data_IF_880671159661
#
_entry.id   IF_880671159661
#
_cell.length_a   1.000
_cell.length_b   1.000
_cell.length_c   1.000
_cell.angle_alpha   90.00
_cell.angle_beta   90.00
_cell.angle_gamma   90.00
#
_symmetry.space_group_name_H-M   'P 1'
#
loop_
_entity.id
_entity.type
_entity.pdbx_description
1 polymer ?
#
# COMPACT_ATOMS: atom_id res chain seq x y z
N UNK A 1 46.77 -3.37 -18.40
CA UNK A 1 47.17 -1.76 -17.66
C UNK A 1 48.18 -0.94 -18.62
N UNK A 2 48.44 -0.76 -19.13
CA UNK A 2 49.85 -0.06 -19.32
C UNK A 2 51.11 1.11 -18.08
N UNK A 3 51.77 0.91 -17.98
CA UNK A 3 52.90 2.17 -16.86
C UNK A 3 52.35 3.31 -16.99
N UNK A 4 52.20 3.32 -17.94
CA UNK A 4 51.23 5.35 -17.99
C UNK A 4 50.07 5.35 -17.58
N UNK A 5 49.14 4.86 -18.17
CA UNK A 5 48.27 4.66 -17.52
C UNK A 5 47.95 4.37 -16.08
N UNK A 6 48.82 3.93 -15.44
CA UNK A 6 48.78 3.34 -14.19
C UNK A 6 49.37 4.66 -12.91
N UNK A 7 50.37 5.32 -13.98
CA UNK A 7 50.95 6.94 -13.20
C UNK A 7 49.93 7.77 -13.20
N UNK A 8 49.07 7.63 -14.27
CA UNK A 8 48.13 9.10 -14.39
C UNK A 8 46.75 8.68 -13.37
N UNK A 9 46.23 7.27 -12.92
CA UNK A 9 45.28 6.98 -11.74
C UNK A 9 45.90 7.60 -10.24
N UNK A 10 47.15 6.93 -10.57
CA UNK A 10 48.13 7.54 -9.29
C UNK A 10 47.80 9.32 -8.67
N UNK A 11 48.56 9.75 -9.93
CA UNK A 11 48.46 11.28 -10.32
C UNK A 11 47.27 11.87 -9.34
N UNK A 12 46.02 11.42 -9.75
CA UNK A 12 44.87 11.86 -9.40
C UNK A 12 44.49 11.27 -8.60
N UNK A 13 45.01 10.19 -7.54
CA UNK A 13 44.85 10.30 -6.35
C UNK A 13 45.34 10.75 -5.36
N UNK A 14 46.57 11.02 -5.89
CA UNK A 14 47.40 12.17 -5.00
C UNK A 14 46.78 13.66 -5.08
N UNK A 15 46.32 13.92 -6.27
CA UNK A 15 45.81 15.59 -6.83
C UNK A 15 44.55 15.23 -5.69
N UNK A 16 43.82 14.20 -5.98
CA UNK A 16 42.02 14.57 -5.18
C UNK A 16 42.85 14.48 -3.62
N UNK A 17 43.69 14.08 -2.87
CA UNK A 17 44.10 14.29 -2.07
C UNK A 17 43.73 12.50 -0.99
N UNK A 18 43.55 11.98 -1.48
CA UNK A 18 42.95 10.01 -1.21
C UNK A 18 44.31 9.56 -1.15
N UNK A 19 45.43 9.89 -1.23
CA UNK A 19 46.86 9.32 -1.35
C UNK A 19 48.16 10.35 -1.44
N UNK A 20 48.97 9.98 0.14
CA UNK A 20 50.36 10.56 0.29
C UNK A 20 51.20 10.00 -0.82
N UNK A 21 52.07 10.00 -1.05
CA UNK A 21 53.17 9.42 -1.86
C UNK A 21 54.25 10.15 -1.33
N UNK A 22 55.32 9.34 -0.55
CA UNK A 22 56.40 9.30 0.27
C UNK A 22 57.66 8.74 -0.94
N UNK A 23 57.89 8.95 -1.68
CA UNK A 23 58.87 8.45 -2.35
C UNK A 23 60.66 8.06 -1.58
N UNK A 24 60.95 7.16 -1.88
CA UNK A 24 62.35 6.70 -1.07
C UNK A 24 63.19 7.05 -2.09
N UNK A 25 64.77 7.57 -1.61
CA UNK A 25 66.02 7.74 -2.23
C UNK A 25 66.49 6.54 -3.10
N UNK A 26 65.81 5.39 -3.14
CA UNK A 26 65.94 4.37 -4.10
C UNK A 26 64.81 3.86 -4.88
N UNK A 27 63.63 4.14 -5.05
CA UNK A 27 62.36 3.87 -5.30
C UNK A 27 61.55 3.09 -5.26
N UNK A 28 61.99 2.07 -4.00
CA UNK A 28 61.61 0.94 -3.36
C UNK A 28 60.75 1.23 -2.18
N UNK A 29 59.96 0.54 -1.77
CA UNK A 29 58.57 0.98 -0.66
C UNK A 29 59.35 -0.32 0.70
N UNK A 30 59.84 0.77 1.59
CA UNK A 30 60.22 -0.13 2.51
C UNK A 30 59.91 0.68 3.59
N UNK A 31 59.58 0.13 5.18
CA UNK A 31 59.75 0.48 5.99
C UNK A 31 60.90 0.34 7.01
N UNK A 32 61.70 1.45 7.83
CA UNK A 32 62.24 1.67 9.14
C UNK A 32 61.82 1.55 10.33
N UNK A 33 62.33 0.49 11.11
CA UNK A 33 61.38 -0.03 12.26
C UNK A 33 62.69 0.73 13.08
N UNK A 34 62.52 1.22 14.20
CA UNK A 34 63.02 1.85 15.62
C UNK A 34 63.68 0.43 16.23
N UNK A 35 64.57 0.72 17.22
CA UNK A 35 65.13 -0.56 17.81
C UNK A 35 63.68 -1.11 19.17
N UNK A 36 62.87 -0.30 18.90
CA UNK A 36 61.80 -0.89 20.26
C UNK A 36 60.56 -1.84 19.33
N UNK A 37 60.56 -1.53 17.29
CA UNK A 37 59.39 -2.04 16.62
C UNK A 37 58.91 -1.17 15.99
N UNK A 38 58.79 0.01 16.62
CA UNK A 38 57.90 1.10 15.72
C UNK A 38 58.49 1.46 14.34
N UNK A 39 57.34 1.71 13.66
CA UNK A 39 57.86 2.04 12.43
C UNK A 39 58.34 3.78 12.98
N UNK A 40 59.37 3.97 11.93
CA UNK A 40 59.99 5.61 12.24
C UNK A 40 60.09 6.23 11.02
N UNK A 41 60.77 5.52 9.98
CA UNK A 41 60.10 6.00 8.62
C UNK A 41 59.77 4.95 7.71
N UNK A 42 58.45 5.82 7.04
CA UNK A 42 58.04 4.68 6.08
C UNK A 42 57.99 5.03 4.61
N UNK A 43 58.79 4.24 3.19
CA UNK A 43 58.19 4.91 2.20
C UNK A 43 57.56 4.39 1.25
N UNK A 44 56.93 4.58 0.36
CA UNK A 44 55.73 4.75 -0.14
C UNK A 44 54.47 5.21 -0.40
N UNK A 45 52.66 4.85 -0.32
CA UNK A 45 51.68 5.24 -0.47
C UNK A 45 51.38 5.46 0.96
N UNK A 46 50.88 6.57 1.32
CA UNK A 46 50.45 6.71 2.93
C UNK A 46 48.92 6.87 2.37
N UNK A 47 48.22 5.73 3.29
CA UNK A 47 46.50 5.67 2.90
C UNK A 47 45.90 6.44 4.02
N UNK A 48 46.99 7.13 5.12
CA UNK A 48 46.34 7.72 6.18
C UNK A 48 45.20 8.89 5.98
N UNK A 49 45.40 9.56 4.66
CA UNK A 49 43.91 10.43 4.52
C UNK A 49 42.56 9.51 4.32
N UNK A 50 42.70 8.39 2.99
CA UNK A 50 41.29 7.23 3.15
C UNK A 50 40.82 7.19 5.02
N UNK A 51 41.41 6.65 5.64
CA UNK A 51 41.19 6.29 6.86
C UNK A 51 40.67 7.64 7.88
N UNK A 52 41.30 8.77 7.82
CA UNK A 52 40.92 9.92 8.57
C UNK A 52 39.70 10.24 7.78
N UNK A 53 39.62 10.23 6.33
CA UNK A 53 38.23 10.76 5.88
C UNK A 53 37.17 9.60 5.64
N UNK A 54 37.94 8.22 6.38
CA UNK A 54 36.55 7.37 6.16
C UNK A 54 34.87 7.34 6.39
N UNK A 55 34.97 8.47 7.31
CA UNK A 55 33.33 8.64 7.66
C UNK A 55 32.90 9.44 7.04
N UNK A 56 33.34 10.48 6.54
CA UNK A 56 32.84 11.22 5.24
C UNK A 56 32.42 10.57 3.71
N UNK A 57 33.60 9.50 3.54
CA UNK A 57 33.05 8.81 2.22
C UNK A 57 31.80 7.74 2.81
N UNK A 58 31.92 7.11 3.69
CA UNK A 58 30.62 6.47 4.18
C UNK A 58 29.53 7.07 4.12
N UNK A 59 29.48 8.88 4.71
CA UNK A 59 28.12 9.75 4.38
C UNK A 59 27.63 9.50 2.80
N UNK A 60 28.77 9.70 2.28
CA UNK A 60 28.32 10.52 1.23
C UNK A 60 28.27 8.84 0.14
N UNK A 61 28.83 8.11 -0.13
CA UNK A 61 28.38 6.85 -0.22
C UNK A 61 26.52 6.36 0.04
N UNK A 62 26.58 6.38 1.45
CA UNK A 62 25.21 6.12 1.70
C UNK A 62 24.46 7.51 1.10
N UNK A 63 24.11 8.47 1.29
CA UNK A 63 23.06 9.60 0.50
C UNK A 63 22.96 9.43 -0.92
N UNK A 64 24.27 9.05 -1.70
CA UNK A 64 24.15 8.09 -2.81
C UNK A 64 23.64 7.22 -3.09
N UNK A 65 23.82 6.49 -2.46
CA UNK A 65 22.69 4.75 -2.29
C UNK A 65 21.39 5.23 -1.86
N UNK A 66 21.18 6.15 -1.30
CA UNK A 66 19.63 6.78 -0.97
C UNK A 66 19.09 7.05 -2.16
N UNK A 67 19.32 8.27 -2.79
CA UNK A 67 19.41 9.04 -4.08
C UNK A 67 19.00 8.59 -5.24
N UNK A 68 20.19 6.69 -5.56
CA UNK A 68 19.29 6.30 -6.26
C UNK A 68 18.30 5.19 -5.67
N UNK A 69 18.11 4.77 -4.75
CA UNK A 69 16.94 3.95 -4.26
C UNK A 69 16.02 4.79 -4.39
N UNK A 70 15.89 6.20 -3.82
CA UNK A 70 14.25 6.86 -4.27
C UNK A 70 13.98 7.28 -5.25
N UNK A 71 14.88 7.57 -6.70
CA UNK A 71 14.60 7.39 -7.50
C UNK A 71 14.39 6.14 -8.27
N UNK A 72 15.28 5.15 -8.46
CA UNK A 72 14.37 3.85 -8.54
C UNK A 72 12.63 3.52 -7.92
N UNK A 73 12.60 3.96 -6.73
CA UNK A 73 10.98 3.80 -6.21
C UNK A 73 9.99 4.40 -6.58
N UNK A 74 10.88 5.85 -7.06
CA UNK A 74 9.46 6.84 -7.84
C UNK A 74 9.47 6.24 -9.29
N UNK A 75 10.49 6.01 -10.22
CA UNK A 75 10.20 5.17 -11.17
C UNK A 75 9.41 4.08 -11.20
N UNK A 76 9.10 3.02 -10.54
CA UNK A 76 8.47 1.87 -9.78
C UNK A 76 7.14 2.02 -9.94
N UNK A 77 7.22 3.56 -9.11
CA UNK A 77 5.65 3.85 -8.93
C UNK A 77 4.89 4.46 -9.76
N UNK A 78 5.56 5.09 -10.71
CA UNK A 78 5.49 6.30 -12.14
C UNK A 78 5.12 4.81 -12.99
N UNK A 79 5.47 4.09 -12.92
CA UNK A 79 4.79 2.57 -14.21
C UNK A 79 3.92 2.58 -13.52
N UNK A 80 3.36 1.71 -12.34
CA UNK A 80 2.23 1.70 -11.61
C UNK A 80 1.25 2.20 -12.05
N UNK A 81 1.69 3.87 -11.88
CA UNK A 81 0.60 4.81 -11.78
C UNK A 81 -0.19 4.71 -13.32
N UNK A 82 0.83 5.07 -14.20
CA UNK A 82 0.78 4.69 -15.35
C UNK A 82 -0.22 3.50 -16.43
N UNK A 83 0.39 2.62 -15.76
CA UNK A 83 -0.56 0.89 -16.12
C UNK A 83 -1.71 1.20 -15.41
N UNK A 84 -2.08 1.79 -13.96
CA UNK A 84 -3.32 1.96 -13.24
C UNK A 84 -4.53 2.97 -14.49
N UNK A 85 -3.68 4.00 -14.80
CA UNK A 85 -4.39 5.39 -15.53
C UNK A 85 -4.92 4.71 -16.78
N UNK A 86 -4.02 3.51 -17.42
CA UNK A 86 -4.42 3.24 -19.02
C UNK A 86 -5.36 2.35 -18.56
N UNK A 87 -5.42 1.23 -17.95
CA UNK A 87 -6.55 0.41 -17.30
C UNK A 87 -7.86 0.88 -16.52
N UNK A 88 -7.51 1.97 -15.83
CA UNK A 88 -9.52 3.01 -15.58
C UNK A 88 -10.00 3.59 -16.66
N UNK A 89 -9.45 4.12 -17.78
CA UNK A 89 -9.65 4.98 -19.07
C UNK A 89 -10.01 3.58 -19.31
N UNK A 90 -9.66 1.76 -20.00
CA UNK A 90 -10.34 0.77 -20.58
C UNK A 90 -11.18 0.42 -20.10
N UNK A 91 -11.44 0.44 -18.58
CA UNK A 91 -12.60 -0.42 -17.83
C UNK A 91 -13.79 1.25 -17.68
N UNK A 92 -13.50 2.30 -17.75
CA UNK A 92 -14.50 3.58 -18.35
C UNK A 92 -15.22 3.29 -19.65
N UNK A 93 -14.52 2.86 -21.01
CA UNK A 93 -14.88 2.54 -22.05
C UNK A 93 -15.70 1.26 -22.12
N UNK A 94 -15.33 0.08 -21.69
CA UNK A 94 -15.80 -1.29 -21.43
C UNK A 94 -17.47 -1.02 -20.30
N UNK A 95 -17.37 -0.15 -19.57
CA UNK A 95 -18.39 -0.15 -19.08
C UNK A 95 -19.08 0.48 -19.21
N UNK A 96 -19.16 1.36 -20.28
CA UNK A 96 -20.04 2.49 -21.35
C UNK A 96 -20.24 3.53 -19.87
N UNK A 97 -19.15 3.87 -19.04
CA UNK A 97 -19.39 4.93 -17.68
C UNK A 97 -19.63 6.45 -18.99
N UNK A 98 -20.25 7.09 -18.65
CA UNK A 98 -20.61 8.50 -19.30
C UNK A 98 -19.52 9.12 -18.73
N UNK A 99 -18.70 9.72 -20.06
CA UNK A 99 -17.03 10.65 -19.64
C UNK A 99 -16.62 10.51 -20.81
N UNK A 100 -15.74 11.97 -20.58
CA UNK A 100 -14.78 11.93 -21.87
C UNK A 100 -13.53 11.49 -21.85
N UNK A 101 -13.76 10.33 -22.36
CA UNK A 101 -12.60 9.42 -22.10
C UNK A 101 -11.44 9.33 -23.07
N UNK A 102 -12.09 10.37 -24.33
CA UNK A 102 -11.10 10.80 -25.18
C UNK A 102 -10.25 12.08 -24.46
N UNK A 103 -10.85 12.86 -23.89
CA UNK A 103 -10.29 14.05 -23.58
C UNK A 103 -9.31 13.68 -22.29
N UNK A 104 -9.19 12.82 -21.31
CA UNK A 104 -8.92 11.99 -20.09
C UNK A 104 -7.39 11.31 -20.57
N UNK A 105 -7.81 10.52 -21.85
CA UNK A 105 -6.81 10.01 -22.77
C UNK A 105 -5.62 11.00 -23.20
N UNK A 106 -6.19 11.55 -23.93
CA UNK A 106 -5.07 12.79 -24.43
C UNK A 106 -4.50 13.25 -23.52
N UNK A 107 -5.07 13.76 -22.08
CA UNK A 107 -4.17 14.31 -20.97
C UNK A 107 -2.98 13.37 -20.26
N UNK A 108 -3.28 12.35 -20.81
CA UNK A 108 -2.80 11.26 -20.00
C UNK A 108 -1.29 11.31 -21.23
N UNK A 109 -1.54 11.28 -22.54
CA UNK A 109 -1.25 11.25 -23.62
C UNK A 109 0.11 12.29 -23.35
N UNK A 110 -0.27 13.81 -23.06
CA UNK A 110 -0.04 14.97 -22.98
C UNK A 110 1.07 14.79 -21.73
N UNK A 111 0.91 14.47 -20.81
CA UNK A 111 1.33 13.76 -19.47
C UNK A 111 2.73 13.20 -19.90
N UNK A 112 2.15 11.81 -20.19
CA UNK A 112 3.54 10.84 -20.70
C UNK A 112 4.60 11.40 -21.43
N UNK A 113 4.30 11.90 -22.78
CA UNK A 113 5.37 12.70 -23.49
C UNK A 113 6.11 13.61 -23.43
N UNK A 114 6.10 13.85 -22.15
CA UNK A 114 6.85 14.97 -21.19
C UNK A 114 8.07 13.98 -20.46
N UNK A 115 8.02 12.69 -20.62
CA UNK A 115 9.10 12.22 -20.09
C UNK A 115 10.54 11.85 -20.90
N UNK A 116 11.66 12.36 -20.43
CA UNK A 116 12.58 12.05 -20.87
C UNK A 116 13.15 10.21 -20.77
N UNK A 117 13.98 10.07 -21.49
CA UNK A 117 14.93 8.63 -21.28
C UNK A 117 15.52 8.81 -20.08
N UNK A 118 16.52 9.89 -19.36
CA UNK A 118 16.68 10.19 -17.76
C UNK A 118 16.25 11.10 -17.45
N UNK A 119 15.52 11.16 -16.56
CA UNK A 119 14.72 11.94 -15.54
C UNK A 119 15.35 12.35 -14.40
N UNK A 120 15.53 13.42 -14.38
CA UNK A 120 16.18 14.14 -13.10
C UNK A 120 14.70 13.30 -11.91
N UNK A 121 14.73 13.72 -10.28
CA UNK A 121 14.21 13.23 -9.52
C UNK A 121 13.12 14.52 -9.62
N UNK A 122 13.63 15.44 -9.97
CA UNK A 122 12.26 16.58 -9.38
C UNK A 122 11.47 16.57 -10.64
N UNK A 123 11.72 16.37 -11.77
CA UNK A 123 11.14 16.05 -13.05
C UNK A 123 9.90 15.37 -12.71
N UNK A 124 10.41 14.10 -12.08
CA UNK A 124 9.76 12.33 -11.71
C UNK A 124 8.65 12.98 -11.11
N UNK A 125 8.89 13.75 -10.01
CA UNK A 125 8.11 13.79 -8.81
C UNK A 125 6.82 14.82 -9.85
N UNK A 126 7.48 15.95 -10.20
CA UNK A 126 6.29 17.04 -10.63
C UNK A 126 5.41 15.66 -11.79
N UNK A 127 5.73 15.28 -12.74
CA UNK A 127 4.77 14.15 -13.41
C UNK A 127 4.23 13.25 -12.41
N UNK A 128 4.30 12.77 -11.59
CA UNK A 128 3.63 11.75 -10.87
C UNK A 128 2.72 12.92 -10.37
N UNK A 129 2.73 14.21 -9.63
CA UNK A 129 1.70 14.61 -9.06
C UNK A 129 0.51 14.78 -10.08
N UNK A 130 0.76 15.02 -11.06
CA UNK A 130 -0.15 15.19 -12.85
C UNK A 130 -0.46 13.97 -12.76
N UNK A 131 0.07 13.30 -12.53
CA UNK A 131 -0.73 11.81 -13.30
C UNK A 131 -1.69 11.18 -11.83
N UNK A 132 -1.15 11.89 -10.62
CA UNK A 132 -1.55 11.55 -9.56
C UNK A 132 -3.37 12.18 -9.56
N UNK A 133 -3.41 13.54 -9.96
CA UNK A 133 -4.45 14.22 -10.05
C UNK A 133 -5.34 13.97 -11.36
N UNK A 134 -4.66 13.43 -12.66
CA UNK A 134 -5.62 12.63 -13.39
C UNK A 134 -6.26 11.79 -13.34
N UNK A 135 -5.14 11.18 -12.15
CA UNK A 135 -6.09 9.52 -11.71
C UNK A 135 -6.99 9.44 -10.58
N UNK A 136 -6.91 10.70 -9.85
CA UNK A 136 -8.10 11.33 -8.99
C UNK A 136 -9.47 11.62 -10.02
N UNK A 137 -9.51 12.32 -10.76
CA UNK A 137 -10.43 12.64 -11.92
C UNK A 137 -10.94 11.52 -12.09
N UNK A 138 -10.45 10.39 -12.63
CA UNK A 138 -10.83 9.20 -13.93
C UNK A 138 -11.54 8.38 -12.43
N UNK A 139 -10.72 8.34 -11.40
CA UNK A 139 -11.64 7.34 -10.35
C UNK A 139 -12.64 8.06 -10.01
N UNK A 140 -12.99 9.01 -9.62
CA UNK A 140 -14.53 10.16 -9.08
C UNK A 140 -15.19 9.80 -10.20
N UNK A 141 -15.16 10.20 -11.72
CA UNK A 141 -15.84 10.01 -12.79
C UNK A 141 -16.46 8.15 -12.52
N UNK A 142 -15.64 7.13 -12.17
CA UNK A 142 -16.08 5.81 -12.19
C UNK A 142 -16.90 5.69 -10.75
N UNK A 143 -16.82 6.36 -9.58
CA UNK A 143 -17.40 6.33 -8.51
C UNK A 143 -18.88 6.88 -8.14
N UNK A 144 -18.72 8.27 -8.72
CA UNK A 144 -19.88 8.83 -9.36
C UNK A 144 -21.32 7.86 -10.16
N UNK A 145 -20.16 7.16 -11.13
CA UNK A 145 -20.91 6.39 -12.00
C UNK A 145 -21.61 5.18 -10.97
N UNK A 146 -20.61 4.67 -10.64
CA UNK A 146 -21.37 3.29 -9.69
C UNK A 146 -22.34 3.91 -8.66
N UNK A 147 -21.97 4.99 -8.16
CA UNK A 147 -22.58 5.76 -7.24
C UNK A 147 -24.61 5.96 -7.61
N UNK A 148 -24.45 6.29 -8.73
CA UNK A 148 -25.46 6.54 -10.06
C UNK A 148 -26.34 5.12 -10.49
N UNK A 149 -25.57 4.10 -10.32
CA UNK A 149 -26.35 2.89 -10.89
C UNK A 149 -26.71 2.52 -9.43
N UNK A 150 -26.68 2.39 -8.32
CA UNK A 150 -26.59 1.99 -7.49
C UNK A 150 -27.98 2.94 -6.47
N UNK A 151 -28.59 3.70 -7.45
CA UNK A 151 -29.88 4.55 -6.81
C UNK A 151 -30.86 4.31 -8.06
N UNK A 152 -30.85 3.08 -8.96
CA UNK A 152 -31.98 2.86 -9.94
C UNK A 152 -32.11 1.53 -8.72
N UNK A 153 -32.88 1.54 -7.84
CA UNK A 153 -33.99 0.29 -8.31
C UNK A 153 -34.63 0.16 -6.51
N UNK A 154 -35.87 0.88 -6.25
CA UNK A 154 -37.38 -0.38 -6.12
C UNK A 154 -38.57 0.78 -5.72
N UNK A 155 -38.71 0.93 -7.09
CA UNK A 155 -40.12 1.48 -7.15
C UNK A 155 -40.95 0.42 -7.95
N UNK A 156 -41.88 -0.43 -6.73
CA UNK A 156 -42.47 -1.61 -6.96
C UNK A 156 -41.92 -2.14 -8.03
N UNK A 157 -42.42 -4.05 -7.13
CA UNK A 157 -43.18 -4.87 -8.09
C UNK A 157 -43.45 -6.49 -6.85
N UNK A 158 -45.15 -6.16 -6.37
CA UNK A 158 -45.49 -7.75 -6.29
C UNK A 158 -45.22 -8.22 -4.72
N UNK A 159 -45.81 -7.56 -3.91
CA UNK A 159 -47.16 -8.45 -3.03
C UNK A 159 -47.61 -9.92 -3.56
N UNK A 160 -46.66 -11.19 -2.68
CA UNK A 160 -47.88 -11.77 -2.65
C UNK A 160 -47.00 -12.88 -1.53
N UNK A 161 -47.87 -12.88 -0.26
CA UNK A 161 -47.50 -14.24 0.40
C UNK A 161 -47.31 -15.84 0.00
N UNK A 162 -46.05 -16.14 0.46
CA UNK A 162 -46.11 -17.37 0.28
C UNK A 162 -46.29 -18.17 1.73
N UNK A 163 -46.98 -18.48 1.39
CA UNK A 163 -47.78 -19.50 2.49
C UNK A 163 -47.14 -20.95 2.56
N UNK A 164 -46.06 -21.63 3.79
CA UNK A 164 -45.49 -22.80 3.92
C UNK A 164 -46.18 -24.06 4.66
N UNK A 165 -46.12 -24.85 3.46
CA UNK A 165 -46.91 -26.40 3.77
C UNK A 165 -46.10 -27.66 3.87
N UNK A 166 -45.57 -27.86 4.62
CA UNK A 166 -45.01 -29.44 5.37
C UNK A 166 -44.57 -29.79 4.31
N UNK A 167 -44.12 -31.46 5.02
CA UNK A 167 -42.85 -31.39 6.08
C UNK A 167 -41.78 -32.79 5.76
N UNK A 168 -40.95 -32.88 6.77
CA UNK A 168 -40.04 -33.73 7.60
C UNK A 168 -39.00 -34.63 6.42
N UNK A 169 -38.13 -34.81 6.21
CA UNK A 169 -37.45 -35.74 6.15
C UNK A 169 -35.97 -36.23 7.02
N UNK A 170 -35.92 -36.62 8.19
CA UNK A 170 -34.70 -36.62 8.61
C UNK A 170 -33.79 -37.65 8.40
N UNK A 171 -32.35 -37.18 8.30
CA UNK A 171 -31.60 -38.06 8.12
C UNK A 171 -30.15 -37.06 8.90
N UNK A 172 -29.60 -37.68 9.98
CA UNK A 172 -28.80 -37.29 11.05
C UNK A 172 -27.60 -37.21 10.50
N UNK A 173 -26.62 -36.60 10.53
CA UNK A 173 -25.41 -36.48 10.85
C UNK A 173 -24.30 -35.32 11.12
N UNK A 174 -24.07 -35.55 12.91
CA UNK A 174 -22.95 -35.05 13.73
C UNK A 174 -22.08 -34.11 13.25
N UNK A 175 -22.13 -32.68 12.58
CA UNK A 175 -20.65 -31.84 12.35
C UNK A 175 -21.51 -30.57 12.79
N UNK A 176 -21.42 -29.99 13.96
CA UNK A 176 -21.64 -28.73 14.27
C UNK A 176 -21.02 -27.76 13.75
N UNK A 177 -21.95 -27.04 12.29
CA UNK A 177 -21.50 -25.82 12.23
C UNK A 177 -22.00 -24.72 12.66
N UNK A 178 -22.26 -24.55 13.60
CA UNK A 178 -22.69 -22.86 14.08
C UNK A 178 -22.48 -21.78 13.10
N UNK A 179 -24.09 -21.67 12.63
CA UNK A 179 -24.00 -21.09 11.56
C UNK A 179 -24.45 -19.69 11.98
N UNK A 180 -23.42 -18.85 11.54
CA UNK A 180 -23.15 -17.14 11.13
C UNK A 180 -23.63 -17.11 10.21
N UNK A 181 -25.04 -16.29 10.09
CA UNK A 181 -25.60 -15.66 9.05
C UNK A 181 -24.48 -14.45 8.50
N UNK A 182 -24.95 -14.22 7.41
CA UNK A 182 -24.59 -13.33 6.74
C UNK A 182 -22.91 -12.97 6.19
N UNK A 183 -22.42 -12.82 4.66
CA UNK A 183 -23.63 -12.32 3.48
C UNK A 183 -22.72 -12.89 2.75
N UNK A 184 -23.51 -14.11 1.82
CA UNK A 184 -24.11 -14.72 0.16
C UNK A 184 -25.31 -14.57 0.12
N UNK A 185 -25.34 -12.82 -0.61
CA UNK A 185 -26.62 -12.78 -1.58
C UNK A 185 -26.45 -13.39 -2.45
N UNK A 186 -27.07 -14.57 -2.10
CA UNK A 186 -27.64 -15.33 -3.88
C UNK A 186 -28.24 -14.84 -4.89
N UNK A 187 -27.45 -15.11 -5.67
CA UNK A 187 -27.37 -14.19 -7.27
C UNK A 187 -27.49 -14.94 -8.10
N UNK A 188 -28.46 -15.94 -8.35
CA UNK A 188 -28.79 -16.78 -9.18
C UNK A 188 -28.67 -16.15 -10.65
N UNK A 189 -28.14 -16.66 -11.71
CA UNK A 189 -28.00 -16.13 -13.13
C UNK A 189 -27.32 -15.27 -13.49
N UNK A 190 -26.23 -15.29 -13.72
CA UNK A 190 -25.93 -15.42 -15.31
C UNK A 190 -23.99 -15.84 -15.32
N UNK A 191 -24.70 -17.12 -15.85
CA UNK A 191 -23.54 -17.88 -16.55
C UNK A 191 -22.47 -17.04 -17.52
N UNK A 192 -21.41 -16.45 -16.72
CA UNK A 192 -20.55 -15.56 -17.32
C UNK A 192 -19.29 -15.47 -16.78
N UNK A 193 -19.05 -16.28 -15.66
CA UNK A 193 -17.81 -16.07 -14.50
C UNK A 193 -16.03 -16.36 -15.38
N UNK A 194 -16.18 -16.57 -16.88
CA UNK A 194 -14.81 -17.16 -17.57
C UNK A 194 -15.00 -15.83 -19.05
N UNK A 195 -15.71 -14.71 -19.30
CA UNK A 195 -15.44 -13.67 -19.67
C UNK A 195 -14.93 -12.32 -19.66
N UNK A 196 -13.58 -12.03 -18.78
CA UNK A 196 -13.50 -11.06 -18.34
C UNK A 196 -11.81 -11.06 -18.28
N UNK A 197 -10.94 -10.02 -18.74
CA UNK A 197 -9.31 -10.38 -19.07
C UNK A 197 -8.94 -10.27 -17.72
N UNK A 198 -8.45 -11.07 -16.54
CA UNK A 198 -7.82 -10.75 -16.04
C UNK A 198 -7.14 -9.41 -15.30
N UNK A 199 -8.44 -9.34 -13.93
CA UNK A 199 -8.81 -8.21 -13.19
C UNK A 199 -7.65 -8.40 -11.93
N UNK A 200 -6.60 -7.93 -12.13
CA UNK A 200 -5.45 -8.08 -11.04
C UNK A 200 -5.92 -6.76 -10.29
N UNK A 201 -5.95 -6.90 -9.22
CA UNK A 201 -6.06 -5.54 -8.32
C UNK A 201 -4.87 -4.78 -7.85
N UNK A 202 -4.80 -3.76 -8.29
CA UNK A 202 -3.92 -2.34 -7.41
C UNK A 202 -3.42 -2.62 -6.13
N UNK A 203 -2.44 -2.16 -5.98
CA UNK A 203 -1.99 -2.46 -4.23
C UNK A 203 -2.62 -1.23 -3.98
N UNK A 204 -2.83 -0.46 -4.60
CA UNK A 204 -3.15 1.00 -3.67
C UNK A 204 -4.86 0.59 -3.02
N UNK A 205 -5.70 -0.61 -4.17
CA UNK A 205 -7.19 -0.55 -3.46
C UNK A 205 -7.09 -1.54 -2.12
N UNK A 206 -6.15 -2.46 -2.18
CA UNK A 206 -6.11 -3.48 -1.39
C UNK A 206 -5.66 -2.84 -0.25
N UNK A 207 -4.97 -1.71 -0.11
CA UNK A 207 -4.03 -0.99 1.42
C UNK A 207 -5.48 -0.33 1.50
N UNK A 208 -6.07 0.40 0.87
CA UNK A 208 -6.98 1.43 1.14
C UNK A 208 -8.35 0.81 1.99
N UNK A 209 -8.42 -0.94 1.28
CA UNK A 209 -9.57 -1.59 1.93
C UNK A 209 -9.40 -2.57 3.15
N UNK A 210 -7.36 -2.56 3.36
CA UNK A 210 -6.98 -3.50 4.53
C UNK A 210 -5.86 -2.53 5.26
N UNK A 211 -6.24 -1.14 5.83
CA UNK A 211 -5.46 -0.62 6.76
C UNK A 211 -5.00 -1.18 7.86
N UNK A 212 -5.74 -2.28 8.47
CA UNK A 212 -5.16 -3.06 9.47
C UNK A 212 -3.83 -3.68 8.77
N UNK A 213 -4.29 -4.04 7.79
CA UNK A 213 -3.39 -5.05 7.27
C UNK A 213 -1.62 -4.18 7.06
N UNK A 214 -2.10 -3.09 6.41
CA UNK A 214 -0.62 -2.20 6.32
C UNK A 214 -0.30 -1.66 7.69
N UNK A 215 -0.72 -1.85 8.77
CA UNK A 215 0.35 -1.22 9.96
C UNK A 215 1.30 -2.55 10.15
N UNK A 216 0.75 -3.52 10.11
CA UNK A 216 2.06 -4.92 10.02
C UNK A 216 3.43 -5.31 9.37
N UNK A 217 3.31 -4.05 8.56
CA UNK A 217 4.42 -4.03 7.72
C UNK A 217 5.82 -3.62 8.59
N UNK A 218 6.93 -4.43 8.17
CA UNK A 218 8.10 -4.22 9.06
C UNK A 218 8.67 -2.51 9.50
N UNK A 219 8.44 -2.30 8.20
CA UNK A 219 8.88 -0.78 7.56
C UNK A 219 8.05 0.19 8.19
N UNK A 220 7.12 0.06 8.63
CA UNK A 220 5.65 0.81 9.11
C UNK A 220 5.01 1.34 7.83
N UNK A 221 5.27 0.80 6.11
CA UNK A 221 4.23 0.91 5.57
C UNK A 221 4.83 -0.09 4.22
N UNK A 222 3.40 -0.50 3.86
CA UNK A 222 3.33 -1.23 3.02
C UNK A 222 3.70 0.12 1.10
N UNK A 223 4.30 -0.81 0.46
CA UNK A 223 5.18 0.04 -0.88
C UNK A 223 5.57 -1.08 -1.89
N UNK A 224 5.16 -2.22 -1.62
CA UNK A 224 5.40 -3.10 -2.88
C UNK A 224 4.77 -4.48 -2.23
N UNK A 225 4.43 -5.89 -3.39
CA UNK A 225 3.73 -6.77 -3.05
C UNK A 225 4.04 -7.82 -1.89
N UNK A 226 5.38 -7.79 -1.77
CA UNK A 226 6.61 -8.49 -1.61
C UNK A 226 6.37 -7.92 -0.33
N UNK A 227 6.05 -6.35 0.33
CA UNK A 227 6.12 -5.92 1.76
C UNK A 227 4.72 -6.84 1.94
N UNK A 228 3.69 -6.64 1.40
CA UNK A 228 2.10 -7.07 1.69
C UNK A 228 2.29 -8.47 1.83
N UNK A 229 2.89 -9.23 1.32
CA UNK A 229 2.95 -10.90 1.44
C UNK A 229 3.62 -11.26 2.61
N UNK A 230 4.77 -10.11 2.97
CA UNK A 230 5.25 -10.61 4.44
C UNK A 230 4.30 -9.46 5.59
N UNK A 231 3.52 -8.74 5.29
CA UNK A 231 2.82 -8.20 6.75
C UNK A 231 1.73 -9.66 6.68
N UNK A 232 0.86 -10.25 5.04
CA UNK A 232 0.29 -11.14 5.10
C UNK A 232 0.62 -12.53 6.21
N UNK A 233 2.07 -12.72 5.79
CA UNK A 233 2.58 -13.96 6.85
C UNK A 233 2.64 -13.50 8.32
N UNK A 234 2.72 -12.42 8.67
CA UNK A 234 2.64 -11.95 10.33
C UNK A 234 0.80 -11.74 10.71
N UNK A 235 0.23 -11.57 9.82
CA UNK A 235 -1.27 -11.24 9.80
C UNK A 235 -1.98 -12.91 10.14
N UNK A 236 -1.27 -14.13 9.55
CA UNK A 236 -1.97 -15.34 9.77
C UNK A 236 -1.66 -15.94 11.09
N UNK A 237 -0.16 -15.48 12.00
CA UNK A 237 0.45 -15.89 12.86
C UNK A 237 -0.80 -15.12 13.83
N UNK A 238 -1.50 -13.99 13.49
CA UNK A 238 -2.05 -13.35 15.12
C UNK A 238 -3.39 -13.85 14.55
N UNK A 239 -3.50 -14.27 13.43
CA UNK A 239 -5.43 -15.11 12.92
C UNK A 239 -5.23 -16.47 13.21
N UNK A 240 -4.25 -17.29 14.02
CA UNK A 240 -4.19 -18.81 14.25
C UNK A 240 -4.12 -19.63 13.19
N UNK A 241 -4.01 -19.28 12.20
CA UNK A 241 -4.41 -19.90 10.98
C UNK A 241 -2.81 -20.73 10.28
N UNK A 242 -2.76 -22.16 10.13
CA UNK A 242 -1.78 -23.36 10.43
C UNK A 242 -0.59 -23.21 9.28
N UNK A 243 0.16 -23.00 9.35
CA UNK A 243 1.35 -22.77 7.88
C UNK A 243 0.34 -23.86 6.49
N UNK A 244 0.23 -24.90 7.20
CA UNK A 244 -0.63 -25.78 6.16
C UNK A 244 -1.45 -25.38 5.40
N UNK A 245 -2.73 -24.62 6.40
CA UNK A 245 -3.42 -23.75 5.55
C UNK A 245 -3.11 -22.88 4.50
N UNK A 246 -1.86 -21.54 5.09
CA UNK A 246 -1.42 -20.94 4.06
C UNK A 246 -1.13 -21.40 3.03
N UNK A 247 -0.27 -22.64 3.38
CA UNK A 247 0.27 -22.76 1.59
C UNK A 247 -0.17 -23.32 0.71
N UNK A 248 -1.25 -24.56 1.08
CA UNK A 248 -2.26 -24.52 0.35
C UNK A 248 -3.20 -23.39 -0.23
N UNK A 249 -3.50 -22.15 0.71
CA UNK A 249 -4.16 -21.21 -0.54
C UNK A 249 -3.25 -20.64 -1.22
N UNK A 250 -2.04 -20.40 -0.62
CA UNK A 250 -0.60 -20.03 -1.68
C UNK A 250 -0.58 -20.70 -3.13
N UNK A 251 -0.51 -22.04 -2.84
CA UNK A 251 -0.58 -22.64 -4.11
C UNK A 251 -2.21 -23.19 -4.94
N UNK A 252 -2.99 -22.64 -4.42
CA UNK A 252 -4.46 -22.58 -5.45
C UNK A 252 -4.51 -20.96 -5.73
N UNK A 253 -4.47 -20.58 -4.97
CA UNK A 253 -4.64 -18.86 -5.56
C UNK A 253 -3.75 -18.26 -6.35
N UNK A 254 -2.67 -18.73 -5.79
CA UNK A 254 -1.11 -17.69 -6.15
C UNK A 254 -1.02 -17.18 -4.73
N UNK A 255 0.60 -16.15 -4.57
CA UNK A 255 0.94 -15.45 -3.95
C UNK A 255 0.07 -14.41 -3.26
N UNK A 256 0.03 -13.42 -4.34
CA UNK A 256 -1.13 -12.58 -4.45
C UNK A 256 -2.27 -12.40 -3.86
N UNK A 257 -2.68 -12.84 -4.29
CA UNK A 257 -4.33 -13.04 -3.87
C UNK A 257 -4.51 -14.05 -2.89
N UNK A 258 -3.71 -14.52 -2.23
CA UNK A 258 -3.73 -15.46 -0.96
C UNK A 258 -3.11 -14.07 0.18
N UNK A 259 -2.70 -13.33 -0.21
CA UNK A 259 -2.08 -12.10 0.45
C UNK A 259 -3.17 -11.16 0.88
N UNK A 260 -3.83 -10.79 -0.50
CA UNK A 260 -4.66 -10.14 -0.12
C UNK A 260 -6.26 -10.36 0.24
N UNK A 261 -6.49 -11.82 0.34
CA UNK A 261 -7.59 -13.04 1.13
C UNK A 261 -7.27 -12.57 2.49
N UNK A 262 -6.11 -12.96 3.02
CA UNK A 262 -5.51 -13.13 4.25
C UNK A 262 -6.08 -11.95 4.99
N UNK A 263 -5.27 -10.41 3.85
CA UNK A 263 -5.62 -8.89 4.02
C UNK A 263 -7.05 -9.04 4.50
N UNK A 264 -8.31 -9.53 3.75
CA UNK A 264 -9.14 -9.26 3.79
C UNK A 264 -9.95 -9.64 5.39
N UNK A 265 -9.40 -10.92 5.28
CA UNK A 265 -10.01 -11.73 6.69
C UNK A 265 -9.67 -10.82 8.02
N UNK A 266 -8.21 -10.40 8.01
CA UNK A 266 -7.69 -9.73 8.95
C UNK A 266 -8.29 -8.44 9.23
N UNK A 267 -8.55 -7.66 8.60
CA UNK A 267 -9.35 -6.12 8.32
C UNK A 267 -11.06 -6.54 9.07
N UNK A 268 -11.55 -7.85 9.46
CA UNK A 268 -12.95 -8.52 9.49
C UNK A 268 -12.77 -9.37 10.88
N UNK A 269 -11.26 -9.51 11.22
CA UNK A 269 -11.30 -10.48 12.04
C UNK A 269 -12.26 -10.89 13.02
N UNK A 270 -13.23 -10.03 13.53
CA UNK A 270 -14.14 -9.60 14.57
C UNK A 270 -15.58 -10.44 14.65
N UNK A 271 -15.77 -10.58 13.15
CA UNK A 271 -16.73 -11.08 12.54
C UNK A 271 -16.70 -12.43 12.08
N UNK A 272 -15.67 -13.13 12.41
CA UNK A 272 -15.28 -14.17 11.78
C UNK A 272 -14.49 -15.37 12.87
N UNK A 273 -15.58 -16.23 13.25
CA UNK A 273 -15.29 -17.12 14.51
C UNK A 273 -13.83 -17.91 13.92
N UNK A 274 -14.15 -18.67 12.36
CA UNK A 274 -12.82 -19.63 12.44
C UNK A 274 -11.78 -19.03 11.10
N UNK A 275 -11.37 -18.09 11.15
CA UNK A 275 -10.28 -17.77 10.51
C UNK A 275 -9.43 -18.57 9.39
N UNK A 276 -9.39 -19.60 9.62
CA UNK A 276 -8.42 -20.65 9.58
C UNK A 276 -9.45 -21.46 8.67
N UNK A 277 -10.60 -21.93 9.27
CA UNK A 277 -11.42 -22.62 8.45
C UNK A 277 -12.24 -22.33 6.75
N UNK A 278 -12.19 -20.93 7.23
CA UNK A 278 -12.78 -19.89 6.60
C UNK A 278 -11.90 -19.85 5.38
N UNK A 279 -10.80 -19.42 5.56
CA UNK A 279 -9.16 -19.27 4.64
C UNK A 279 -9.39 -20.41 3.58
N UNK A 280 -9.79 -22.06 3.97
CA UNK A 280 -9.78 -23.34 3.34
C UNK A 280 -10.76 -23.35 2.74
N UNK A 281 -12.11 -22.95 3.40
CA UNK A 281 -13.72 -22.87 2.22
C UNK A 281 -12.70 -21.91 0.85
N UNK A 282 -12.19 -21.14 1.63
CA UNK A 282 -12.21 -20.18 0.43
C UNK A 282 -11.17 -20.62 -0.87
N UNK A 283 -9.77 -21.14 -0.23
CA UNK A 283 -9.11 -22.47 -0.80
C UNK A 283 -9.76 -23.56 -1.80
N UNK A 284 -10.64 -23.99 -1.24
CA UNK A 284 -11.30 -24.85 -2.14
C UNK A 284 -12.43 -24.19 -3.02
N UNK A 285 -12.76 -23.26 -3.00
CA UNK A 285 -13.52 -22.37 -3.56
C UNK A 285 -12.91 -21.84 -5.46
N UNK A 286 -11.33 -21.42 -4.43
CA UNK A 286 -10.54 -21.43 -5.73
C UNK A 286 -9.75 -22.49 -6.43
N UNK A 287 -10.48 -23.70 -5.85
CA UNK A 287 -9.30 -24.87 -6.93
C UNK A 287 -10.48 -25.30 -7.76
N UNK A 288 -11.94 -24.91 -7.77
CA UNK A 288 -13.16 -24.77 -8.23
C UNK A 288 -13.50 -23.68 -9.25
N UNK A 289 -12.36 -22.58 -9.23
CA UNK A 289 -12.52 -21.53 -9.96
C UNK A 289 -13.45 -20.40 -9.79
N UNK A 290 -14.37 -20.81 -8.60
CA UNK A 290 -15.40 -20.03 -8.04
C UNK A 290 -14.87 -18.69 -7.08
N UNK A 291 -13.89 -18.19 -6.92
CA UNK A 291 -13.07 -17.44 -6.20
C UNK A 291 -12.50 -16.07 -6.70
N UNK A 292 -12.89 -14.62 -6.59
CA UNK A 292 -12.32 -13.82 -6.70
C UNK A 292 -12.13 -12.85 -5.78
N UNK A 293 -10.48 -12.51 -5.67
CA UNK A 293 -10.51 -11.65 -4.44
C UNK A 293 -11.19 -10.51 -4.57
N UNK A 294 -11.44 -9.63 -5.52
CA UNK A 294 -12.02 -8.99 -6.27
C UNK A 294 -13.92 -8.21 -5.50
N UNK A 295 -14.36 -9.23 -5.46
CA UNK A 295 -16.00 -9.10 -4.50
C UNK A 295 -15.68 -8.74 -2.53
N UNK A 296 -14.32 -9.40 -1.99
CA UNK A 296 -14.43 -9.29 -1.33
C UNK A 296 -13.36 -7.86 -0.42
N UNK A 297 -12.78 -7.51 -1.55
CA UNK A 297 -12.20 -5.91 -1.28
C UNK A 297 -13.24 -5.09 -1.45
N UNK A 298 -13.74 -5.09 -2.56
CA UNK A 298 -14.92 -4.10 -2.75
C UNK A 298 -16.38 -4.21 -1.78
N UNK A 299 -16.35 -5.00 -1.26
CA UNK A 299 -17.05 -5.36 0.28
C UNK A 299 -16.58 -4.23 1.19
N UNK A 300 -15.31 -4.53 1.58
CA UNK A 300 -14.79 -3.93 2.43
C UNK A 300 -14.40 -2.14 2.19
N UNK A 301 -14.74 -2.06 0.94
CA UNK A 301 -14.60 -0.21 0.67
C UNK A 301 -15.79 0.18 0.93
N UNK A 302 -16.96 -0.69 0.56
CA UNK A 302 -18.42 0.09 0.86
C UNK A 302 -18.62 0.00 2.31
N UNK A 303 -18.39 -0.81 3.04
CA UNK A 303 -18.27 -1.09 4.59
C UNK A 303 -17.85 0.27 5.21
N UNK A 304 -16.45 0.45 4.55
CA UNK A 304 -16.04 1.70 5.20
C UNK A 304 -16.58 2.83 4.70
N UNK A 305 -17.07 3.14 3.73
CA UNK A 305 -18.36 4.55 3.03
C UNK A 305 -18.86 4.50 3.98
N UNK A 306 -19.53 3.13 3.75
CA UNK A 306 -21.33 3.56 4.77
C UNK A 306 -20.92 4.10 5.79
N UNK A 307 -19.55 3.49 6.92
CA UNK A 307 -19.40 3.98 8.14
C UNK A 307 -19.09 5.20 8.25
N UNK A 308 -18.55 5.70 7.18
CA UNK A 308 -18.22 7.34 7.12
C UNK A 308 -19.29 8.07 6.61
N UNK A 309 -20.56 7.69 6.14
CA UNK A 309 -22.27 8.52 6.13
C UNK A 309 -22.58 8.39 7.07
N UNK A 310 -22.76 7.22 7.59
CA UNK A 310 -23.58 7.37 9.11
C UNK A 310 -22.88 8.16 10.22
N UNK A 311 -21.43 8.46 10.37
CA UNK A 311 -20.93 9.30 11.26
C UNK A 311 -21.15 10.56 10.85
N UNK A 312 -21.50 11.33 9.69
CA UNK A 312 -21.44 12.66 9.09
C UNK A 312 -23.24 13.02 9.13
N UNK A 313 -24.22 11.76 8.95
CA UNK A 313 -25.41 12.16 9.93
C UNK A 313 -25.41 12.64 11.26
N UNK A 314 -25.25 11.89 11.99
CA UNK A 314 -25.09 11.91 13.38
C UNK A 314 -24.27 13.21 13.95
N UNK A 315 -24.03 14.15 13.39
CA UNK A 315 -23.58 14.99 13.89
C UNK A 315 -24.31 16.50 13.56
N UNK A 316 -25.16 16.24 12.65
CA UNK A 316 -26.39 17.41 11.73
C UNK A 316 -27.57 17.47 12.80
N UNK A 317 -27.75 17.01 13.89
CA UNK A 317 -28.72 16.97 14.62
C UNK A 317 -28.92 17.16 15.88
N UNK A 318 -28.46 18.49 16.36
CA UNK A 318 -28.73 19.62 17.53
C UNK A 318 -28.15 20.21 17.93
N UNK A 319 -29.15 21.46 17.33
CA UNK A 319 -29.75 22.97 16.82
C UNK A 319 -30.85 23.50 16.84
N UNK A 320 -31.55 24.38 17.89
CA UNK A 320 -32.78 24.84 17.47
C UNK A 320 -34.47 24.23 18.49
N UNK A 321 -34.23 24.84 19.75
CA UNK A 321 -34.38 25.88 19.99
C UNK A 321 -34.28 26.54 21.96
N UNK A 322 -33.90 27.52 22.11
CA UNK A 322 -35.07 28.46 22.83
C UNK A 322 -34.28 29.99 22.53
N UNK A 323 -35.21 30.94 22.71
CA UNK A 323 -35.08 32.30 22.13
C UNK A 323 -35.29 33.03 23.81
N UNK A 324 -34.59 34.13 24.20
CA UNK A 324 -34.56 34.69 25.40
C UNK A 324 -35.83 35.98 25.92
N UNK A 325 -35.94 36.20 27.19
CA UNK A 325 -36.80 37.29 27.21
C UNK A 325 -36.11 37.98 28.38
N UNK A 326 -35.42 39.56 28.32
CA UNK A 326 -35.30 39.95 29.76
C UNK A 326 -36.13 40.01 31.10
N UNK A 327 -35.17 40.02 32.37
CA UNK A 327 -35.47 41.22 33.33
C UNK A 327 -34.24 40.91 34.68
N UNK A 328 -34.11 42.44 35.00
CA UNK A 328 -33.00 43.20 36.21
C UNK A 328 -33.23 41.70 37.24
N UNK A 329 -31.93 42.07 37.83
CA UNK A 329 -31.51 42.97 39.40
C UNK A 329 -29.96 42.04 39.73
N UNK A 330 -29.64 42.91 39.65
CA UNK A 330 -28.44 43.23 40.92
C UNK A 330 -28.92 43.34 42.20
N UNK A 331 -28.25 43.11 43.94
CA UNK A 331 -27.19 43.18 43.83
C UNK A 331 -27.29 41.86 45.79
N UNK A 332 -25.85 41.11 46.02
CA UNK A 332 -25.27 41.78 46.79
C UNK A 332 -24.20 40.77 47.19
N UNK A 333 -22.85 41.54 48.13
CA UNK A 333 -22.06 41.07 48.45
C UNK A 333 -21.90 39.47 49.11
N UNK A 334 -21.06 38.89 49.11
CA UNK A 334 -20.21 38.64 50.47
C UNK A 334 -19.17 37.78 50.34
N UNK A 335 -17.48 37.79 51.19
CA UNK A 335 -16.06 37.58 51.10
C UNK A 335 -16.23 36.11 51.05
N UNK A 336 -15.05 35.75 50.84
CA UNK A 336 -14.17 35.15 51.94
C UNK A 336 -12.81 34.22 51.42
N UNK A 337 -11.99 34.85 51.43
CA UNK A 337 -10.82 34.22 51.89
C UNK A 337 -9.73 33.39 51.33
N UNK A 338 -8.44 33.81 50.39
CA UNK A 338 -7.36 33.53 50.73
C UNK A 338 -6.69 32.10 51.17
N UNK A 339 -5.72 31.71 50.05
CA UNK A 339 -4.64 31.17 50.17
C UNK A 339 -4.04 30.44 49.39
N UNK A 340 -2.75 31.21 48.87
CA UNK A 340 -1.38 30.46 48.48
C UNK A 340 -1.08 28.95 49.13
N UNK A 341 -0.44 28.53 48.20
CA UNK A 341 0.75 28.54 47.37
C UNK A 341 0.94 27.74 46.02
#
# INVERSE_FOLDING_TARGET
MSPATLRRHLANLVECGLIIRRDSPNGKRYARKSRAGEIEQAYGFDLTPLVARAAEFKQLAEATREARRALRVARESLTICRRDIVKMIETGIDEGVPGNWGRVHLAYQGIVSRLPRTASRELLQAIMSELDELRTEIRDTLETFINSQNLNANESQFDRHIQNSNPESYFESEYSSKDIKEAGSTLEHDNNVHSLPDRKLPLGIVLEACPNLALLARSGRVSNWHDLIAAAELARSMLGISPSAWQEAVLVMGSRDAAVTLGAIYQRQEQISSTGGYLRSLSARARQAKFSTWPMVMALLRAKLDATKTGREGEGVGVLADRPTRSLAIPHCSDFLTKKI
#
